data_IF_673458804391
#
_entry.id   IF_673458804391
#
_cell.length_a   1.000
_cell.length_b   1.000
_cell.length_c   1.000
_cell.angle_alpha   90.00
_cell.angle_beta   90.00
_cell.angle_gamma   90.00
#
_symmetry.space_group_name_H-M   'P 1'
#
loop_
_entity.id
_entity.type
_entity.pdbx_description
1 polymer ?
#
# COMPACT_ATOMS: atom_id res chain seq x y z
N UNK A 1 -35.27 93.70 18.14
CA UNK A 1 -33.61 93.99 17.20
C UNK A 1 -33.34 92.98 17.16
N UNK A 2 -32.46 92.22 16.17
CA UNK A 2 -30.93 91.69 16.40
C UNK A 2 -31.19 90.57 16.62
N UNK A 3 -31.42 89.22 16.00
CA UNK A 3 -30.05 88.26 15.07
C UNK A 3 -28.92 87.85 16.04
N UNK A 4 -28.61 86.75 15.88
CA UNK A 4 -27.89 85.45 15.24
C UNK A 4 -27.42 84.57 16.02
N UNK A 5 -27.08 83.49 14.68
CA UNK A 5 -26.76 82.00 14.85
C UNK A 5 -25.37 81.95 15.68
N UNK A 6 -25.29 81.09 15.98
CA UNK A 6 -23.57 80.11 16.31
C UNK A 6 -23.64 78.73 17.16
N UNK A 7 -23.23 77.96 15.88
CA UNK A 7 -23.09 76.35 16.37
C UNK A 7 -21.65 76.03 16.94
N UNK A 8 -21.64 74.91 17.35
CA UNK A 8 -19.93 74.51 17.30
C UNK A 8 -20.00 73.09 18.28
N UNK A 9 -19.52 71.84 17.50
CA UNK A 9 -19.80 70.39 17.57
C UNK A 9 -18.19 69.82 18.47
N UNK A 10 -18.60 69.13 19.66
CA UNK A 10 -17.78 68.33 20.07
C UNK A 10 -16.19 67.64 19.98
N UNK A 11 -15.60 67.31 20.94
CA UNK A 11 -15.03 66.17 21.06
C UNK A 11 -14.66 65.65 22.64
N UNK A 12 -14.93 64.49 22.91
CA UNK A 12 -14.41 63.87 24.09
C UNK A 12 -14.11 62.44 23.52
N UNK A 13 -12.61 62.21 24.11
CA UNK A 13 -11.76 61.01 23.48
C UNK A 13 -12.28 60.05 25.03
N UNK A 14 -12.89 58.67 24.46
CA UNK A 14 -12.65 57.90 25.35
C UNK A 14 -11.46 56.91 25.34
N UNK A 15 -10.94 56.86 26.03
CA UNK A 15 -9.82 55.59 26.54
C UNK A 15 -10.00 54.00 26.26
N UNK A 16 -10.43 52.68 25.45
CA UNK A 16 -10.47 51.30 26.19
C UNK A 16 -9.61 51.18 26.33
N UNK A 17 -9.14 50.02 27.68
CA UNK A 17 -8.47 49.60 28.35
C UNK A 17 -8.68 47.82 27.52
N UNK A 18 -7.63 47.26 27.09
CA UNK A 18 -7.80 45.89 26.32
C UNK A 18 -7.14 45.24 27.53
N UNK A 19 -8.52 43.93 28.06
CA UNK A 19 -7.95 42.92 28.62
C UNK A 19 -7.86 41.68 27.76
N UNK A 20 -6.30 41.42 27.33
CA UNK A 20 -6.03 40.60 27.00
C UNK A 20 -6.96 38.87 27.97
N UNK A 21 -7.73 38.15 27.44
CA UNK A 21 -7.84 37.11 28.68
C UNK A 21 -7.23 36.39 28.08
N UNK A 22 -6.27 35.17 29.03
CA UNK A 22 -5.70 33.98 28.19
C UNK A 22 -6.45 32.33 28.65
N UNK A 23 -7.11 32.68 27.63
CA UNK A 23 -8.16 31.07 27.40
C UNK A 23 -7.36 29.97 27.81
N UNK A 24 -7.55 29.07 29.15
CA UNK A 24 -6.60 27.59 28.62
C UNK A 24 -7.13 26.92 27.37
N UNK A 25 -6.75 26.36 27.04
CA UNK A 25 -7.12 25.43 25.45
C UNK A 25 -7.61 24.54 25.39
N UNK A 26 -9.14 24.32 25.45
CA UNK A 26 -9.99 23.19 25.34
C UNK A 26 -9.65 22.36 24.11
N UNK A 27 -8.55 21.77 24.64
CA UNK A 27 -8.36 20.57 23.66
C UNK A 27 -10.03 19.44 23.12
N UNK A 28 -10.60 19.20 22.48
CA UNK A 28 -11.65 18.55 22.00
C UNK A 28 -11.47 17.25 22.13
N UNK A 29 -12.64 16.78 22.88
CA UNK A 29 -13.08 15.49 22.55
C UNK A 29 -13.50 15.09 21.38
N UNK A 30 -13.60 14.27 20.60
CA UNK A 30 -13.95 14.28 19.03
C UNK A 30 -15.21 13.32 19.18
N UNK A 31 -16.16 14.13 18.44
CA UNK A 31 -17.26 12.90 18.33
C UNK A 31 -17.11 12.01 17.14
N UNK A 32 -18.05 11.22 16.68
CA UNK A 32 -18.52 10.50 15.65
C UNK A 32 -18.13 11.12 14.26
N UNK A 33 -18.83 12.41 14.63
CA UNK A 33 -18.54 13.34 12.72
C UNK A 33 -17.32 13.75 12.93
N UNK A 34 -16.04 14.05 13.72
CA UNK A 34 -14.60 14.62 13.41
C UNK A 34 -13.80 13.28 13.36
N UNK A 35 -14.63 11.99 12.91
CA UNK A 35 -13.80 10.94 12.77
C UNK A 35 -13.59 10.47 11.02
N UNK A 36 -12.84 10.67 10.75
CA UNK A 36 -12.44 10.60 8.74
C UNK A 36 -13.54 9.40 8.56
N UNK A 37 -14.40 9.66 7.27
CA UNK A 37 -15.20 8.27 6.34
C UNK A 37 -14.16 8.05 5.78
N UNK A 38 -14.67 6.92 4.68
CA UNK A 38 -13.57 6.16 4.06
C UNK A 38 -13.67 6.99 2.86
N UNK A 39 -12.54 7.72 2.27
CA UNK A 39 -12.35 8.45 1.01
C UNK A 39 -12.33 6.90 -0.79
N UNK A 40 -13.31 7.39 -1.43
CA UNK A 40 -13.78 6.75 -2.32
C UNK A 40 -12.44 7.39 -3.45
N UNK A 41 -12.31 6.30 -4.07
CA UNK A 41 -10.78 6.86 -5.51
C UNK A 41 -11.41 8.45 -6.11
N UNK A 42 -10.32 8.94 -6.08
CA UNK A 42 -10.52 10.11 -7.07
C UNK A 42 -10.56 9.41 -8.54
N UNK A 43 -12.04 9.86 -9.24
CA UNK A 43 -12.48 9.30 -10.58
C UNK A 43 -13.65 8.24 -10.36
N UNK A 44 -13.08 8.04 -9.77
CA UNK A 44 -14.71 6.32 -9.63
C UNK A 44 -15.21 6.65 -10.09
N UNK A 45 -16.85 5.83 -10.98
CA UNK A 45 -17.30 7.01 -11.74
C UNK A 45 -18.45 5.70 -10.97
N UNK A 46 -19.58 6.89 -10.84
CA UNK A 46 -20.89 6.26 -10.25
C UNK A 46 -21.30 5.31 -11.37
N UNK A 47 -22.30 4.42 -10.99
CA UNK A 47 -22.98 3.69 -11.67
C UNK A 47 -24.33 3.09 -10.58
N UNK A 48 -25.33 2.52 -11.14
CA UNK A 48 -26.22 2.52 -10.34
C UNK A 48 -26.96 0.85 -10.49
N UNK A 49 -26.66 -0.21 -9.71
CA UNK A 49 -27.01 -1.39 -9.49
C UNK A 49 -28.86 -1.70 -9.76
N UNK A 50 -29.14 -2.69 -10.33
CA UNK A 50 -30.20 -3.28 -10.32
C UNK A 50 -30.78 -4.07 -9.41
N UNK A 51 -32.03 -4.39 -9.44
CA UNK A 51 -32.53 -5.53 -8.16
C UNK A 51 -32.05 -7.03 -9.26
N UNK A 52 -32.00 -7.11 -10.19
CA UNK A 52 -32.09 -8.58 -10.85
C UNK A 52 -31.13 -7.47 -12.81
N UNK A 53 -31.07 -9.07 -13.29
CA UNK A 53 -30.49 -9.26 -14.27
C UNK A 53 -30.93 -8.04 -15.09
N UNK A 54 -32.39 -7.76 -15.43
CA UNK A 54 -32.99 -6.94 -16.38
C UNK A 54 -32.37 -5.44 -16.31
N UNK A 55 -31.88 -5.18 -17.56
CA UNK A 55 -30.96 -3.42 -17.57
C UNK A 55 -30.13 -3.15 -16.20
N UNK A 56 -29.48 -4.79 -15.54
CA UNK A 56 -28.42 -4.36 -15.09
C UNK A 56 -27.19 -3.40 -15.80
N UNK A 57 -26.57 -2.64 -14.97
CA UNK A 57 -25.64 -1.24 -15.65
C UNK A 57 -24.45 -2.29 -16.00
N UNK A 58 -23.49 -1.88 -17.12
CA UNK A 58 -22.54 -2.56 -17.29
C UNK A 58 -21.65 -1.91 -16.74
N UNK A 59 -20.59 -3.11 -16.05
CA UNK A 59 -19.34 -2.73 -15.01
C UNK A 59 -18.15 -2.96 -16.09
N UNK A 60 -17.17 -1.50 -16.17
CA UNK A 60 -16.39 -1.91 -17.20
C UNK A 60 -15.47 -1.79 -16.19
N UNK A 61 -13.76 -2.32 -17.07
CA UNK A 61 -12.56 -2.46 -15.61
C UNK A 61 -12.22 -1.12 -14.93
N UNK A 62 -12.31 -1.24 -13.89
CA UNK A 62 -12.08 0.03 -13.28
C UNK A 62 -13.02 0.00 -11.94
N UNK A 63 -12.86 1.73 -11.42
CA UNK A 63 -13.49 2.05 -9.93
C UNK A 63 -14.04 2.55 -10.18
N UNK A 64 -15.61 2.27 -9.38
CA UNK A 64 -16.97 2.87 -9.54
C UNK A 64 -17.83 3.05 -7.94
N UNK A 65 -18.34 3.79 -7.96
CA UNK A 65 -19.45 4.19 -6.88
C UNK A 65 -20.63 3.68 -6.86
N UNK A 66 -21.45 3.39 -5.90
CA UNK A 66 -23.05 3.36 -5.60
C UNK A 66 -23.19 3.12 -4.42
N UNK A 67 -24.92 3.41 -3.98
CA UNK A 67 -24.83 2.87 -2.83
C UNK A 67 -25.41 1.25 -2.30
N UNK A 68 -26.48 1.35 -1.22
CA UNK A 68 -26.68 -0.11 -0.80
C UNK A 68 -27.41 0.00 0.68
N UNK A 69 -28.63 0.07 0.25
CA UNK A 69 -29.71 -0.88 1.73
C UNK A 69 -29.92 -1.24 2.22
N UNK A 70 -30.14 -1.69 3.62
CA UNK A 70 -30.27 -2.82 3.98
C UNK A 70 -31.59 -3.59 3.59
N UNK A 71 -30.76 -4.80 3.57
CA UNK A 71 -31.79 -5.85 2.67
C UNK A 71 -32.03 -5.42 1.27
N UNK A 72 -31.06 -4.75 0.68
CA UNK A 72 -30.87 -4.56 -0.85
C UNK A 72 -30.17 -5.49 -1.50
N UNK A 73 -30.47 -5.91 -2.79
CA UNK A 73 -29.47 -6.40 -3.77
C UNK A 73 -29.60 -5.92 -4.99
N UNK A 74 -27.69 -5.70 -5.15
CA UNK A 74 -27.96 -5.07 -6.58
C UNK A 74 -26.75 -5.47 -7.58
N UNK A 75 -27.45 -5.39 -8.76
CA UNK A 75 -26.49 -6.46 -9.92
C UNK A 75 -26.21 -5.91 -10.36
N UNK A 76 -24.84 -5.79 -11.28
CA UNK A 76 -24.41 -5.27 -12.53
C UNK A 76 -23.69 -6.46 -13.66
N UNK A 77 -24.16 -6.25 -14.77
CA UNK A 77 -23.88 -6.98 -16.18
C UNK A 77 -22.17 -7.02 -16.36
N UNK A 78 -21.27 -7.66 -16.67
CA UNK A 78 -20.07 -7.72 -17.18
C UNK A 78 -19.90 -8.99 -18.19
N UNK A 79 -19.34 -8.13 -19.35
CA UNK A 79 -18.66 -9.51 -20.55
C UNK A 79 -17.70 -9.73 -20.16
N UNK A 80 -17.23 -11.41 -20.01
CA UNK A 80 -15.94 -11.54 -19.95
C UNK A 80 -15.75 -12.39 -20.94
N UNK A 81 -13.88 -12.65 -21.56
CA UNK A 81 -13.37 -13.19 -22.02
C UNK A 81 -13.40 -15.12 -21.38
N UNK A 82 -12.86 -15.77 -22.59
CA UNK A 82 -12.87 -17.12 -22.33
C UNK A 82 -10.75 -17.64 -21.49
N UNK A 83 -10.64 -16.62 -21.49
CA UNK A 83 -8.94 -16.29 -21.15
C UNK A 83 -7.98 -15.97 -20.14
N UNK A 84 -8.74 -14.85 -19.73
CA UNK A 84 -8.17 -13.90 -18.32
C UNK A 84 -9.46 -14.47 -17.10
N UNK A 85 -8.65 -14.00 -16.25
CA UNK A 85 -9.49 -13.89 -14.89
C UNK A 85 -9.71 -12.58 -14.55
N UNK A 86 -11.28 -12.64 -13.56
CA UNK A 86 -11.64 -11.18 -13.32
C UNK A 86 -12.01 -11.40 -12.24
N UNK A 87 -11.52 -10.53 -11.33
CA UNK A 87 -11.72 -10.22 -9.48
C UNK A 87 -12.18 -8.65 -9.50
N UNK A 88 -13.68 -8.81 -8.71
CA UNK A 88 -14.77 -7.81 -8.54
C UNK A 88 -14.93 -7.68 -7.19
N UNK A 89 -13.74 -6.74 -6.36
CA UNK A 89 -14.04 -6.12 -5.34
C UNK A 89 -15.01 -5.26 -5.03
N UNK A 90 -15.99 -5.17 -3.61
CA UNK A 90 -16.22 -4.39 -3.00
C UNK A 90 -16.20 -3.81 -1.81
N UNK A 91 -16.26 -2.82 -1.53
CA UNK A 91 -16.58 -2.01 -0.15
C UNK A 91 -17.55 -1.52 0.34
N UNK A 92 -18.01 -1.62 1.66
CA UNK A 92 -18.94 -0.78 2.30
C UNK A 92 -18.31 0.03 3.10
N UNK A 93 -18.63 0.98 3.10
CA UNK A 93 -18.39 1.69 4.04
C UNK A 93 -19.42 3.41 4.91
N UNK A 94 -20.05 2.14 5.61
CA UNK A 94 -20.69 2.69 6.40
C UNK A 94 -19.81 4.18 7.18
N UNK A 95 -20.57 5.45 7.60
CA UNK A 95 -19.71 6.42 7.83
C UNK A 95 -19.95 6.07 9.45
N UNK A 96 -18.67 6.27 9.97
CA UNK A 96 -18.30 6.30 11.47
C UNK A 96 -19.54 7.27 12.73
N UNK A 97 -20.08 6.23 13.62
CA UNK A 97 -20.87 6.35 14.56
C UNK A 97 -22.39 5.67 13.99
N UNK A 98 -22.29 5.26 11.84
CA UNK A 98 -23.26 4.59 12.04
C UNK A 98 -23.67 3.02 12.82
N UNK A 99 -25.02 2.77 12.73
CA UNK A 99 -25.45 2.12 13.71
C UNK A 99 -25.50 0.68 12.94
N UNK A 100 -24.58 -0.23 12.88
CA UNK A 100 -24.45 -1.50 12.70
C UNK A 100 -24.37 -2.61 13.39
N UNK A 101 -24.67 -4.19 13.45
CA UNK A 101 -24.80 -5.47 14.25
C UNK A 101 -23.88 -6.08 14.01
N UNK A 102 -23.03 -6.58 15.09
CA UNK A 102 -22.34 -7.40 14.78
C UNK A 102 -22.25 -8.70 14.48
N UNK A 103 -21.84 -9.39 13.22
CA UNK A 103 -22.20 -10.62 12.56
C UNK A 103 -23.40 -10.84 11.82
N UNK A 104 -24.37 -9.59 12.10
CA UNK A 104 -26.04 -9.69 12.00
C UNK A 104 -25.68 -8.50 10.35
N UNK A 105 -25.33 -7.42 10.16
CA UNK A 105 -24.87 -7.00 9.42
C UNK A 105 -24.08 -7.29 8.31
N UNK A 106 -24.06 -7.48 7.12
CA UNK A 106 -23.27 -7.97 5.84
C UNK A 106 -23.11 -7.80 4.55
N UNK A 107 -21.70 -8.10 4.38
CA UNK A 107 -21.80 -7.12 3.18
C UNK A 107 -21.65 -8.88 2.02
N UNK A 108 -21.92 -9.34 1.56
CA UNK A 108 -22.00 -10.35 0.22
C UNK A 108 -21.71 -9.71 -1.16
N UNK A 109 -20.74 -10.31 -1.27
CA UNK A 109 -20.40 -10.03 -3.33
C UNK A 109 -20.38 -11.45 -3.95
N UNK A 110 -20.68 -11.64 -4.96
CA UNK A 110 -20.32 -13.11 -5.43
C UNK A 110 -20.87 -12.77 -7.10
N UNK A 111 -20.46 -13.54 -8.44
CA UNK A 111 -20.14 -13.98 -9.93
C UNK A 111 -20.95 -14.66 -10.41
N UNK A 112 -22.28 -14.60 -10.91
CA UNK A 112 -22.92 -15.57 -11.14
C UNK A 112 -22.78 -15.64 -13.27
N UNK A 113 -22.46 -16.51 -13.59
CA UNK A 113 -22.85 -16.99 -14.92
C UNK A 113 -24.53 -16.15 -15.43
N UNK A 114 -25.04 -16.30 -16.90
CA UNK A 114 -26.32 -15.95 -17.48
C UNK A 114 -27.50 -16.68 -17.00
N UNK A 115 -27.06 -17.96 -16.37
CA UNK A 115 -28.04 -19.12 -15.86
C UNK A 115 -28.75 -19.04 -14.41
N UNK A 116 -27.67 -18.38 -13.74
CA UNK A 116 -28.19 -17.40 -12.14
C UNK A 116 -26.71 -18.51 -11.22
N UNK A 117 -25.53 -19.16 -12.60
CA UNK A 117 -25.03 -19.86 -11.54
C UNK A 117 -23.51 -19.39 -11.11
N UNK A 118 -23.16 -19.48 -9.93
CA UNK A 118 -22.09 -18.87 -8.85
C UNK A 118 -20.58 -19.87 -9.56
N UNK A 119 -19.92 -18.13 -10.06
CA UNK A 119 -19.10 -19.14 -10.41
C UNK A 119 -17.40 -19.61 -9.00
N UNK A 120 -17.86 -18.61 -7.92
CA UNK A 120 -16.97 -19.00 -7.17
C UNK A 120 -17.63 -19.21 -5.79
N UNK A 121 -17.14 -19.52 -4.61
CA UNK A 121 -17.15 -19.40 -3.07
C UNK A 121 -18.07 -18.16 -3.43
N UNK A 122 -19.10 -17.44 -2.82
CA UNK A 122 -19.91 -16.42 -2.50
C UNK A 122 -18.48 -15.48 -1.45
N UNK A 123 -18.31 -14.23 -1.39
CA UNK A 123 -17.75 -13.56 -0.28
C UNK A 123 -18.67 -13.15 0.44
N UNK A 124 -18.80 -13.31 2.07
CA UNK A 124 -19.58 -12.76 2.93
C UNK A 124 -18.32 -12.10 4.22
N UNK A 125 -18.79 -10.76 4.41
CA UNK A 125 -18.11 -10.09 5.34
C UNK A 125 -19.23 -9.50 6.43
N UNK A 126 -18.76 -9.40 7.47
CA UNK A 126 -19.40 -8.95 8.73
C UNK A 126 -18.72 -7.51 9.84
N UNK A 127 -19.49 -7.38 10.75
CA UNK A 127 -18.84 -6.04 11.68
C UNK A 127 -19.13 -7.68 12.92
N UNK A 128 -17.82 -7.18 13.03
CA UNK A 128 -17.29 -7.62 14.85
C UNK A 128 -16.61 -6.27 15.67
N UNK A 129 -16.74 -5.40 15.38
CA UNK A 129 -16.29 -4.93 16.44
C UNK A 129 -17.08 -3.98 17.44
N UNK A 130 -17.80 -4.63 17.94
CA UNK A 130 -19.39 -4.32 18.98
C UNK A 130 -20.18 -3.14 18.74
N UNK A 131 -20.51 -3.36 17.10
CA UNK A 131 -20.91 -2.37 16.64
C UNK A 131 -20.61 -0.88 16.41
N UNK A 132 -19.31 -1.08 16.42
CA UNK A 132 -18.41 -0.05 15.53
C UNK A 132 -18.24 0.10 14.04
N UNK A 133 -18.75 0.76 13.66
CA UNK A 133 -18.72 1.12 11.72
C UNK A 133 -17.58 1.24 11.57
N UNK A 134 -17.14 0.45 10.49
CA UNK A 134 -16.22 0.58 9.73
C UNK A 134 -15.92 -0.05 8.40
N UNK A 135 -15.50 0.08 7.19
CA UNK A 135 -15.20 -0.29 5.86
C UNK A 135 -15.47 -1.46 6.10
N UNK A 136 -15.92 -2.77 5.31
CA UNK A 136 -16.16 -4.19 5.04
C UNK A 136 -16.12 -4.27 3.60
N UNK A 137 -15.33 -5.40 3.50
CA UNK A 137 -15.11 -5.68 1.75
C UNK A 137 -14.32 -6.82 1.25
N UNK A 138 -14.65 -7.42 0.11
CA UNK A 138 -13.74 -8.90 -0.37
C UNK A 138 -13.90 -8.66 -1.70
N UNK A 139 -13.32 -9.59 -2.24
CA UNK A 139 -13.82 -9.80 -3.79
C UNK A 139 -14.18 -11.09 -4.07
N UNK A 140 -15.36 -10.86 -5.42
CA UNK A 140 -15.44 -12.28 -5.51
C UNK A 140 -15.02 -12.81 -6.96
N UNK A 141 -14.59 -13.61 -7.88
CA UNK A 141 -13.56 -14.15 -8.93
C UNK A 141 -14.25 -15.08 -9.49
N UNK A 142 -14.07 -14.88 -11.20
CA UNK A 142 -14.30 -15.29 -12.02
C UNK A 142 -12.32 -15.91 -12.54
N UNK A 143 -12.12 -16.98 -11.94
CA UNK A 143 -11.11 -17.94 -12.41
C UNK A 143 -10.97 -18.85 -13.43
N UNK A 144 -10.13 -18.33 -14.20
CA UNK A 144 -9.70 -19.00 -15.59
C UNK A 144 -8.74 -20.16 -15.12
N UNK A 145 -7.39 -19.78 -14.47
CA UNK A 145 -6.42 -20.88 -14.36
C UNK A 145 -6.36 -21.40 -12.90
N UNK A 146 -7.89 -21.33 -11.96
CA UNK A 146 -7.89 -21.87 -10.79
C UNK A 146 -8.57 -23.26 -10.63
N UNK A 147 -9.09 -24.32 -9.95
CA UNK A 147 -9.33 -25.35 -10.00
C UNK A 147 -10.58 -26.00 -10.24
N UNK A 148 -11.83 -24.38 -10.07
CA UNK A 148 -12.86 -24.63 -10.64
C UNK A 148 -12.97 -24.79 -12.09
N UNK A 149 -14.05 -25.79 -12.24
CA UNK A 149 -14.39 -26.15 -13.47
C UNK A 149 -15.50 -25.14 -14.07
N UNK A 150 -16.60 -24.58 -13.89
CA UNK A 150 -17.58 -23.76 -14.33
C UNK A 150 -16.95 -22.19 -14.28
N UNK A 151 -18.10 -21.55 -15.32
CA UNK A 151 -17.79 -20.20 -15.58
C UNK A 151 -16.62 -19.66 -16.73
N UNK A 152 -16.16 -20.77 -17.47
CA UNK A 152 -14.92 -21.35 -18.38
C UNK A 152 -14.77 -20.30 -19.62
N UNK A 153 -16.16 -20.21 -20.38
CA UNK A 153 -17.12 -19.61 -21.42
C UNK A 153 -16.51 -17.91 -22.10
N UNK A 154 -16.61 -17.36 -22.91
CA UNK A 154 -16.64 -16.03 -23.04
C UNK A 154 -18.44 -15.76 -22.86
N UNK A 155 -18.57 -14.89 -22.47
CA UNK A 155 -20.23 -14.21 -22.13
C UNK A 155 -20.13 -13.16 -21.40
N UNK A 156 -21.59 -13.58 -20.86
CA UNK A 156 -22.01 -12.57 -20.30
C UNK A 156 -22.01 -13.44 -18.44
N UNK A 157 -21.97 -12.22 -17.48
CA UNK A 157 -21.76 -12.62 -16.55
C UNK A 157 -22.35 -11.42 -15.43
N UNK A 158 -22.82 -11.85 -14.42
CA UNK A 158 -23.43 -10.40 -13.26
C UNK A 158 -22.59 -10.47 -11.78
N UNK A 159 -22.00 -9.31 -11.43
CA UNK A 159 -21.92 -8.77 -10.42
C UNK A 159 -23.18 -8.97 -9.35
N UNK A 160 -23.23 -9.72 -8.43
CA UNK A 160 -23.90 -9.31 -7.68
C UNK A 160 -23.44 -9.16 -6.54
N UNK A 161 -24.36 -8.00 -5.51
CA UNK A 161 -24.01 -7.37 -4.29
C UNK A 161 -24.86 -7.50 -3.18
N UNK A 162 -25.36 -7.78 -1.88
CA UNK A 162 -26.12 -7.93 -1.29
C UNK A 162 -26.04 -7.22 0.17
N UNK A 163 -26.57 -6.19 0.73
CA UNK A 163 -26.58 -6.29 2.09
C UNK A 163 -27.70 -6.75 3.17
N UNK A 164 -27.39 -7.63 3.87
CA UNK A 164 -28.36 -8.34 4.75
C UNK A 164 -27.74 -7.12 6.23
N UNK A 165 -28.63 -7.09 6.48
CA UNK A 165 -29.15 -6.64 7.94
C UNK A 165 -30.22 -6.37 8.75
N UNK A 166 -29.76 -6.93 10.29
CA UNK A 166 -31.50 -7.23 11.43
C UNK A 166 -32.30 -5.97 10.70
N UNK A 167 -33.37 -6.16 11.93
CA UNK A 167 -34.37 -5.47 11.95
C UNK A 167 -34.13 -4.11 12.90
N UNK A 168 -32.93 -4.50 13.98
CA UNK A 168 -32.31 -3.80 14.59
C UNK A 168 -30.89 -2.89 14.17
N UNK A 169 -30.33 -3.13 12.84
CA UNK A 169 -29.48 -2.69 11.95
C UNK A 169 -29.71 -1.86 11.54
N UNK A 170 -29.02 -0.18 11.18
CA UNK A 170 -29.43 1.20 11.20
C UNK A 170 -29.86 1.36 9.85
N UNK A 171 -31.24 2.15 9.07
CA UNK A 171 -31.63 1.82 7.96
C UNK A 171 -30.80 2.77 7.06
N UNK A 172 -29.60 3.18 7.49
CA UNK A 172 -29.15 4.14 6.21
C UNK A 172 -28.37 3.41 5.42
N UNK A 173 -28.36 4.19 4.35
CA UNK A 173 -27.58 3.15 3.34
C UNK A 173 -26.65 3.17 3.33
N UNK A 174 -25.11 2.58 3.23
CA UNK A 174 -23.69 2.73 3.09
C UNK A 174 -23.64 3.13 1.65
N UNK A 175 -22.56 4.14 1.12
CA UNK A 175 -21.26 4.03 0.31
C UNK A 175 -20.80 2.29 -0.19
N UNK A 176 -20.93 1.97 -1.29
CA UNK A 176 -20.19 1.17 -1.95
C UNK A 176 -19.39 1.73 -3.01
N UNK A 177 -17.88 1.07 -3.01
CA UNK A 177 -17.07 1.10 -3.71
C UNK A 177 -16.84 -0.03 -4.25
N UNK A 178 -16.88 -0.34 -6.23
CA UNK A 178 -16.57 -1.87 -6.70
C UNK A 178 -15.78 -1.21 -7.17
N UNK A 179 -14.61 -2.12 -7.32
CA UNK A 179 -13.28 -2.29 -8.41
C UNK A 179 -13.54 -3.69 -9.21
N UNK A 180 -13.37 -3.70 -10.30
CA UNK A 180 -13.19 -4.67 -11.41
C UNK A 180 -11.63 -4.61 -11.98
N UNK A 181 -10.83 -5.51 -11.86
CA UNK A 181 -9.63 -6.04 -12.29
C UNK A 181 -9.30 -7.38 -13.18
N UNK A 182 -8.83 -6.43 -14.24
CA UNK A 182 -8.68 -8.58 -15.36
C UNK A 182 -6.97 -9.11 -15.00
N UNK A 183 -6.98 -9.99 -15.17
CA UNK A 183 -5.84 -10.73 -15.43
C UNK A 183 -5.46 -11.37 -16.46
N UNK A 184 -4.74 -11.37 -17.16
CA UNK A 184 -4.34 -11.97 -18.26
C UNK A 184 -4.08 -13.48 -18.25
N UNK A 185 -4.15 -14.32 -19.26
CA UNK A 185 -3.13 -15.69 -18.91
C UNK A 185 -2.04 -15.23 -18.98
N UNK A 186 -1.33 -16.02 -18.24
CA UNK A 186 0.66 -16.42 -18.23
C UNK A 186 0.63 -16.91 -19.63
N UNK A 187 1.63 -17.12 -19.89
CA UNK A 187 2.81 -17.88 -21.21
C UNK A 187 3.47 -18.95 -20.35
N UNK A 188 3.30 -19.95 -21.40
CA UNK A 188 3.75 -21.22 -20.63
C UNK A 188 2.70 -22.14 -19.65
N UNK A 189 2.98 -23.17 -19.26
CA UNK A 189 2.38 -24.09 -18.37
C UNK A 189 2.12 -23.34 -17.41
N UNK A 190 1.14 -23.27 -16.80
CA UNK A 190 0.76 -22.82 -14.78
C UNK A 190 1.51 -23.73 -13.76
N UNK A 191 2.52 -23.34 -13.34
CA UNK A 191 3.04 -24.01 -11.54
C UNK A 191 1.61 -25.14 -11.37
N UNK A 192 2.11 -26.07 -11.02
CA UNK A 192 1.04 -27.25 -10.08
C UNK A 192 0.92 -26.69 -9.33
N UNK A 193 -0.35 -27.25 -8.37
CA UNK A 193 -0.51 -27.12 -6.83
C UNK A 193 0.54 -26.87 -5.89
N UNK A 194 0.58 -25.96 -5.21
CA UNK A 194 2.14 -26.22 -4.00
C UNK A 194 2.16 -27.35 -3.44
N UNK A 195 3.23 -27.82 -3.10
CA UNK A 195 3.24 -29.08 -2.02
C UNK A 195 3.11 -28.67 -0.61
N UNK A 196 2.19 -29.25 0.24
CA UNK A 196 2.08 -28.72 1.86
C UNK A 196 2.78 -28.43 2.60
N UNK A 197 3.98 -28.45 2.39
CA UNK A 197 5.94 -28.92 2.89
C UNK A 197 5.45 -27.47 3.84
N UNK A 198 5.56 -27.34 4.57
CA UNK A 198 5.68 -26.02 5.79
C UNK A 198 5.56 -25.27 5.80
N UNK A 199 4.07 -24.79 5.84
CA UNK A 199 3.51 -23.96 6.37
C UNK A 199 3.35 -24.30 7.95
N UNK A 200 4.26 -22.45 8.41
CA UNK A 200 4.36 -22.41 9.82
C UNK A 200 2.79 -22.06 10.15
N UNK A 201 2.57 -22.86 11.65
CA UNK A 201 1.29 -22.72 12.22
C UNK A 201 1.21 -21.84 13.22
N UNK A 202 2.89 -21.26 13.88
CA UNK A 202 2.97 -19.94 14.98
C UNK A 202 3.62 -18.90 14.18
N UNK A 203 2.45 -17.97 14.42
CA UNK A 203 2.93 -16.47 14.50
C UNK A 203 4.73 -16.54 14.56
N UNK A 204 5.18 -15.76 13.61
CA UNK A 204 6.54 -15.20 14.51
C UNK A 204 6.53 -14.33 15.31
N UNK A 205 7.41 -13.39 15.83
CA UNK A 205 8.07 -12.63 16.74
C UNK A 205 7.85 -11.62 16.11
N UNK A 206 7.13 -10.50 16.75
CA UNK A 206 7.47 -9.10 15.83
C UNK A 206 8.44 -8.73 15.89
N UNK A 207 8.97 -7.85 15.51
CA UNK A 207 9.79 -6.99 14.80
C UNK A 207 10.65 -5.76 15.81
N UNK A 208 11.77 -5.87 16.78
CA UNK A 208 11.53 -5.21 17.69
C UNK A 208 12.93 -4.05 17.67
N UNK A 209 12.65 -3.39 16.55
CA UNK A 209 13.70 -2.32 16.21
C UNK A 209 13.60 -1.23 17.22
N UNK A 210 13.89 -0.29 18.24
CA UNK A 210 13.74 0.69 18.71
C UNK A 210 13.72 2.08 17.77
N UNK A 211 13.67 2.28 16.28
CA UNK A 211 13.90 3.06 15.39
C UNK A 211 12.48 2.83 14.88
N UNK A 212 11.40 4.15 15.37
CA UNK A 212 10.41 4.22 14.92
C UNK A 212 10.17 5.64 14.14
N UNK A 213 9.65 5.15 12.53
CA UNK A 213 9.51 6.23 11.73
C UNK A 213 7.65 6.99 11.96
N UNK A 214 7.77 7.80 11.58
CA UNK A 214 6.36 9.00 11.77
C UNK A 214 5.95 8.22 10.29
N UNK A 215 4.68 7.65 10.16
CA UNK A 215 3.56 7.54 9.14
C UNK A 215 2.22 8.18 9.23
N UNK A 216 1.49 8.06 8.29
CA UNK A 216 -0.22 8.55 8.70
C UNK A 216 -0.67 7.95 7.03
N UNK A 217 -1.57 6.80 8.07
CA UNK A 217 -2.66 6.24 7.21
C UNK A 217 -3.59 6.78 6.69
N UNK A 218 -4.13 6.27 5.62
CA UNK A 218 -4.92 6.94 4.90
C UNK A 218 -6.77 6.64 5.29
N UNK A 219 -7.77 6.71 4.41
CA UNK A 219 -9.02 6.79 5.21
C UNK A 219 -9.75 5.38 4.26
N UNK A 220 -8.85 5.11 3.18
CA UNK A 220 -9.45 4.03 2.47
C UNK A 220 -8.00 3.17 1.18
N UNK A 221 -8.61 2.40 0.48
CA UNK A 221 -7.33 1.30 -0.47
C UNK A 221 -6.47 3.17 -1.32
N UNK A 222 -7.24 4.16 -1.54
CA UNK A 222 -6.95 5.23 -2.58
C UNK A 222 -5.32 5.85 -1.93
N UNK A 223 -5.81 6.45 -0.56
CA UNK A 223 -4.93 7.22 0.28
C UNK A 223 -4.20 6.16 0.60
N UNK A 224 -4.10 5.22 0.93
CA UNK A 224 -3.16 4.15 2.05
C UNK A 224 -1.60 4.55 1.98
N UNK A 225 -1.66 5.16 3.39
CA UNK A 225 -0.48 5.18 3.58
C UNK A 225 0.72 4.18 3.75
N UNK A 226 1.83 4.56 2.53
CA UNK A 226 3.20 3.53 2.80
C UNK A 226 3.54 3.31 3.51
N UNK A 227 4.39 2.08 3.61
CA UNK A 227 5.27 1.27 4.68
C UNK A 227 5.75 0.49 4.26
N UNK A 228 6.91 0.62 4.63
CA UNK A 228 7.92 -0.60 4.55
C UNK A 228 8.47 -1.23 5.49
N UNK A 229 9.43 -1.97 5.43
CA UNK A 229 10.31 -3.02 6.32
C UNK A 229 10.97 -1.82 7.69
N UNK A 230 10.16 -2.02 9.01
CA UNK A 230 10.20 -1.35 9.79
C UNK A 230 9.46 -1.35 10.90
N UNK A 231 9.90 0.30 11.87
CA UNK A 231 8.55 -0.09 12.86
C UNK A 231 7.78 1.61 12.55
N UNK A 232 6.80 1.69 12.72
CA UNK A 232 5.71 2.90 12.30
C UNK A 232 5.38 3.54 13.32
N UNK A 233 5.23 5.00 13.75
CA UNK A 233 4.12 5.33 14.46
C UNK A 233 3.18 5.98 13.74
N UNK A 234 1.82 6.12 13.72
CA UNK A 234 0.93 7.34 13.56
C UNK A 234 -0.58 7.22 14.65
N UNK A 235 -1.29 8.50 15.10
CA UNK A 235 -2.42 8.53 16.11
C UNK A 235 -3.70 7.97 15.74
N UNK A 236 -4.25 7.49 16.02
CA UNK A 236 -6.01 6.52 15.84
C UNK A 236 -7.11 7.00 16.59
N UNK A 237 -8.53 7.37 16.26
CA UNK A 237 -8.83 7.79 17.45
C UNK A 237 -10.10 6.64 17.46
N UNK A 238 -10.60 6.67 18.26
CA UNK A 238 -11.59 5.94 18.63
C UNK A 238 -12.69 5.58 17.82
N UNK A 239 -13.32 4.80 16.90
CA UNK A 239 -14.23 4.84 15.78
C UNK A 239 -13.56 5.15 14.42
N UNK A 240 -12.13 5.21 14.33
CA UNK A 240 -11.52 5.78 13.33
C UNK A 240 -10.83 4.38 12.81
N UNK A 241 -10.89 4.23 11.11
CA UNK A 241 -10.27 3.13 10.76
C UNK A 241 -8.94 3.93 9.76
N UNK A 242 -8.23 2.99 9.69
CA UNK A 242 -6.84 3.43 8.96
C UNK A 242 -6.41 2.51 7.92
N UNK A 243 -5.81 2.96 6.71
CA UNK A 243 -5.17 2.26 5.91
C UNK A 243 -3.92 2.57 5.39
N UNK A 244 -3.33 1.94 5.26
CA UNK A 244 -1.74 1.61 5.60
C UNK A 244 -1.57 -0.08 4.07
N UNK A 245 -0.66 0.29 2.74
CA UNK A 245 0.17 -0.58 1.87
C UNK A 245 1.79 -0.34 1.90
N UNK A 246 1.93 -1.73 1.92
CA UNK A 246 2.79 -2.74 1.98
C UNK A 246 3.29 -2.99 0.44
N UNK A 247 4.41 -2.77 0.33
CA UNK A 247 4.76 -3.59 -1.22
C UNK A 247 5.68 -5.02 -1.20
N UNK A 248 4.69 -5.74 -1.81
CA UNK A 248 5.10 -7.48 -1.09
C UNK A 248 5.11 -8.08 -3.01
N UNK A 249 6.35 -8.55 -3.38
CA UNK A 249 7.22 -9.44 -4.43
C UNK A 249 6.75 -11.04 -4.53
N UNK A 250 6.78 -11.73 -5.14
CA UNK A 250 7.09 -13.38 -5.33
C UNK A 250 7.77 -13.60 -4.22
N UNK A 251 7.57 -14.77 -3.71
CA UNK A 251 8.73 -15.12 -2.94
C UNK A 251 8.40 -14.82 -1.50
N UNK A 252 8.05 -13.45 -1.37
CA UNK A 252 8.15 -12.74 0.08
C UNK A 252 6.71 -13.01 0.77
N UNK A 253 6.52 -12.51 1.87
CA UNK A 253 5.22 -13.04 2.80
C UNK A 253 5.34 -11.42 3.93
N UNK A 254 4.48 -11.40 4.29
CA UNK A 254 4.35 -10.73 5.08
C UNK A 254 4.05 -10.42 6.53
N UNK A 255 4.77 -10.42 7.89
CA UNK A 255 4.63 -10.48 9.65
C UNK A 255 4.33 -9.47 10.13
N UNK A 256 3.04 -9.02 10.32
CA UNK A 256 2.81 -7.51 10.54
C UNK A 256 2.55 -7.62 12.63
N UNK A 257 2.36 -6.43 12.94
CA UNK A 257 1.74 -6.30 14.02
C UNK A 257 0.86 -4.57 14.66
N UNK A 258 0.21 -4.46 14.46
CA UNK A 258 -0.55 -3.37 15.55
C UNK A 258 -0.17 -3.30 16.76
N UNK A 259 -0.19 -2.30 17.28
CA UNK A 259 0.47 -2.03 19.23
C UNK A 259 -0.49 -0.87 19.51
N UNK A 260 -1.05 -1.12 20.66
CA UNK A 260 -1.74 -0.14 21.20
C UNK A 260 -0.75 0.04 22.53
N UNK A 261 -0.70 1.54 23.20
CA UNK A 261 0.25 1.37 24.60
C UNK A 261 -1.13 1.05 25.51
N UNK A 262 -0.39 1.09 26.55
CA UNK A 262 -0.43 0.85 28.11
C UNK A 262 -1.43 2.44 28.74
N UNK A 263 -2.40 2.00 28.66
CA UNK A 263 -3.63 3.34 29.54
C UNK A 263 -2.95 3.22 31.35
N UNK A 264 -2.51 4.36 31.69
CA UNK A 264 -2.48 4.48 32.85
C UNK A 264 -3.46 4.94 33.96
N UNK A 265 -4.42 3.59 33.63
CA UNK A 265 -5.85 3.82 34.54
C UNK A 265 -5.98 2.78 34.97
N UNK A 266 -4.95 2.73 36.20
CA UNK A 266 -5.36 1.18 37.39
C UNK A 266 -6.76 1.34 37.95
N UNK A 267 -7.34 -0.01 37.71
CA UNK A 267 -8.48 -0.11 38.71
C UNK A 267 -9.30 -0.10 37.78
N UNK A 268 -9.93 -0.01 36.41
CA UNK A 268 -10.85 0.04 35.85
C UNK A 268 -11.20 -1.69 35.46
N UNK A 269 -12.23 -2.09 35.87
CA UNK A 269 -12.88 -3.59 35.75
C UNK A 269 -13.77 -3.79 34.09
N UNK A 270 -13.76 -1.86 33.25
CA UNK A 270 -14.02 -2.29 32.21
C UNK A 270 -12.97 -2.97 31.76
N UNK A 271 -13.84 -3.48 29.98
CA UNK A 271 -12.62 -3.85 29.06
C UNK A 271 -13.24 -3.57 28.06
N UNK A 272 -12.76 -3.33 26.50
CA UNK A 272 -13.36 -3.48 25.41
C UNK A 272 -12.81 -4.78 24.37
N UNK A 273 -13.59 -5.97 24.09
CA UNK A 273 -13.60 -7.06 23.66
C UNK A 273 -12.83 -7.04 22.20
N UNK A 274 -13.80 -6.22 21.46
CA UNK A 274 -12.72 -6.51 20.13
C UNK A 274 -12.39 -4.48 19.94
N UNK A 275 -11.21 -4.41 20.73
CA UNK A 275 -10.81 -3.28 20.75
C UNK A 275 -9.77 -2.53 19.71
N UNK A 276 -8.89 -3.23 18.98
CA UNK A 276 -8.03 -2.97 17.95
C UNK A 276 -7.96 -4.61 16.77
N UNK A 277 -8.34 -3.78 15.51
CA UNK A 277 -8.68 -5.10 14.59
C UNK A 277 -7.61 -4.40 13.86
N UNK A 278 -7.16 -5.87 12.84
CA UNK A 278 -5.88 -5.67 11.92
C UNK A 278 -6.32 -6.93 10.55
N UNK A 279 -7.13 -6.17 9.86
CA UNK A 279 -7.19 -6.67 8.68
C UNK A 279 -6.00 -6.50 7.58
N UNK A 280 -6.27 -7.42 6.71
CA UNK A 280 -5.33 -7.73 5.48
C UNK A 280 -5.87 -7.85 4.12
N UNK A 281 -5.74 -7.39 2.82
CA UNK A 281 -6.22 -7.28 2.12
C UNK A 281 -4.86 -7.12 1.15
N UNK A 282 -5.08 -8.21 -0.45
CA UNK A 282 -4.61 -7.84 -1.21
C UNK A 282 -4.85 -6.74 -2.54
N UNK A 283 -3.47 -7.14 -3.22
CA UNK A 283 -4.07 -6.15 -4.94
C UNK A 283 -5.32 -5.99 -5.47
N UNK A 284 -5.58 -6.94 -5.05
CA UNK A 284 -7.54 -7.04 -5.97
C UNK A 284 -8.17 -6.77 -4.92
N UNK A 285 -7.52 -6.12 -3.51
CA UNK A 285 -8.98 -6.00 -2.67
C UNK A 285 -9.70 -7.15 -1.59
N UNK A 286 -9.00 -8.17 -2.31
CA UNK A 286 -9.91 -9.11 -1.20
C UNK A 286 -9.02 -9.42 0.27
N UNK A 287 -9.77 -10.32 0.99
CA UNK A 287 -9.52 -10.39 2.49
C UNK A 287 -8.44 -11.61 1.99
N UNK A 288 -7.29 -11.42 2.67
CA UNK A 288 -6.57 -12.33 3.25
C UNK A 288 -6.62 -12.52 4.30
N UNK A 289 -6.96 -11.94 5.63
CA UNK A 289 -7.26 -11.93 7.08
C UNK A 289 -8.09 -10.45 7.56
N UNK A 290 -8.99 -11.18 7.72
CA UNK A 290 -10.27 -10.69 8.30
C UNK A 290 -10.14 -10.93 9.79
N UNK A 291 -11.26 -10.04 10.56
CA UNK A 291 -11.33 -10.59 11.83
C UNK A 291 -10.81 -10.70 13.32
N UNK A 292 -9.39 -10.42 12.92
CA UNK A 292 -8.64 -10.56 14.00
C UNK A 292 -8.70 -8.75 15.13
N UNK A 293 -9.64 -9.00 15.64
CA UNK A 293 -9.67 -8.16 16.76
C UNK A 293 -9.74 -8.65 18.20
N UNK A 294 -8.63 -8.17 18.49
CA UNK A 294 -8.32 -8.22 20.20
C UNK A 294 -8.54 -7.17 21.20
N UNK A 295 -8.63 -7.83 22.65
CA UNK A 295 -9.00 -6.84 23.66
C UNK A 295 -8.09 -5.79 23.86
N UNK A 296 -8.43 -5.33 24.80
CA UNK A 296 -8.07 -4.26 25.62
C UNK A 296 -8.41 -3.65 27.22
N UNK A 297 -7.80 -3.95 28.11
CA UNK A 297 -8.11 -4.02 29.59
C UNK A 297 -7.36 -3.05 30.52
N UNK A 298 -6.65 -2.09 29.25
CA UNK A 298 -5.93 -0.67 30.20
C UNK A 298 -4.62 -0.88 30.04
N UNK A 299 -3.97 -2.18 30.11
CA UNK A 299 -2.86 -3.21 29.12
C UNK A 299 -2.64 -2.94 27.60
N UNK A 300 -1.51 -2.73 26.93
CA UNK A 300 -1.11 -3.00 26.15
C UNK A 300 -1.64 -3.55 25.26
N UNK A 301 -2.11 -3.93 24.21
CA UNK A 301 -2.84 -5.07 22.72
C UNK A 301 -1.98 -4.95 21.85
N UNK A 302 -1.66 -6.41 21.39
CA UNK A 302 -1.28 -6.26 20.10
C UNK A 302 -1.89 -7.25 19.23
N UNK A 303 -2.58 -6.45 18.01
CA UNK A 303 -3.14 -7.50 16.62
C UNK A 303 -1.87 -7.97 16.05
N UNK A 304 -1.96 -9.39 15.65
CA UNK A 304 -0.42 -9.65 15.11
C UNK A 304 -0.97 -10.54 13.92
N UNK A 305 -0.38 -10.39 12.71
CA UNK A 305 -0.75 -11.81 11.60
C UNK A 305 0.49 -12.11 10.90
N UNK A 306 0.20 -12.87 10.17
CA UNK A 306 1.01 -12.96 9.31
C UNK A 306 0.95 -13.71 7.95
N UNK A 307 1.50 -14.01 6.64
CA UNK A 307 0.80 -14.50 5.50
C UNK A 307 1.28 -15.69 5.17
N UNK A 308 0.99 -16.63 4.05
CA UNK A 308 1.53 -17.48 2.83
C UNK A 308 2.76 -16.45 2.33
N UNK A 309 3.47 -16.80 1.65
CA UNK A 309 4.16 -16.32 0.62
C UNK A 309 3.78 -16.36 -0.52
N UNK A 310 3.52 -14.79 -1.42
CA UNK A 310 3.43 -14.61 -2.28
C UNK A 310 3.79 -15.30 -3.74
N UNK A 311 2.95 -16.15 -4.13
CA UNK A 311 3.25 -17.28 -5.06
C UNK A 311 1.95 -17.36 -5.97
N UNK A 312 2.01 -17.40 -7.10
CA UNK A 312 1.46 -17.89 -8.62
C UNK A 312 0.36 -18.85 -8.25
N UNK A 313 1.29 -19.91 -7.86
CA UNK A 313 0.67 -21.27 -6.98
C UNK A 313 -0.66 -21.62 -6.49
N UNK A 314 -0.59 -20.01 -5.55
CA UNK A 314 -1.30 -19.89 -4.49
C UNK A 314 -3.31 -20.12 -4.87
N UNK A 315 -2.97 -19.82 -5.80
CA UNK A 315 -4.67 -20.48 -7.21
C UNK A 315 -4.99 -21.34 -6.66
N UNK A 316 -4.18 -22.47 -6.41
CA UNK A 316 -4.71 -24.02 -5.81
C UNK A 316 -4.70 -24.35 -4.48
N UNK A 317 -4.19 -23.18 -4.09
CA UNK A 317 -4.23 -22.91 -2.30
C UNK A 317 -5.60 -23.99 -1.65
N UNK A 318 -5.08 -24.81 -0.42
CA UNK A 318 -6.49 -25.01 0.18
C UNK A 318 -7.30 -24.09 1.09
N UNK A 319 -6.62 -23.18 1.78
CA UNK A 319 -7.47 -22.00 2.25
C UNK A 319 -7.82 -21.31 1.47
N UNK A 320 -8.55 -20.09 2.11
CA UNK A 320 -9.15 -18.72 1.28
C UNK A 320 -7.82 -17.48 1.69
N UNK A 321 -7.45 -17.42 3.05
CA UNK A 321 -5.95 -16.99 3.20
C UNK A 321 -4.83 -16.97 2.15
N UNK A 322 -4.36 -18.32 2.27
CA UNK A 322 -3.39 -18.54 1.13
C UNK A 322 -3.36 -18.31 -0.23
N UNK A 323 -4.72 -18.84 -0.94
CA UNK A 323 -5.19 -18.29 -2.46
C UNK A 323 -5.18 -16.88 -2.39
N UNK A 324 -5.16 -15.89 -1.30
CA UNK A 324 -5.46 -14.53 -1.71
C UNK A 324 -3.73 -13.76 -1.47
N UNK A 325 -2.92 -14.92 -1.35
CA UNK A 325 -1.55 -14.33 -1.52
C UNK A 325 -0.68 -14.78 -3.23
N UNK A 326 -1.52 -14.47 -3.99
CA UNK A 326 -2.17 -15.25 -5.11
C UNK A 326 -1.26 -14.09 -6.43
N UNK A 327 -0.98 -12.66 -5.71
CA UNK A 327 -0.42 -11.44 -6.43
C UNK A 327 0.31 -10.78 -5.73
N UNK A 328 1.48 -10.07 -6.50
CA UNK A 328 2.64 -9.35 -6.43
C UNK A 328 1.75 -7.94 -6.25
N UNK A 329 2.36 -6.90 -5.54
CA UNK A 329 2.17 -5.44 -5.60
C UNK A 329 1.67 -4.51 -4.33
N UNK A 330 0.68 -3.66 -4.21
CA UNK A 330 0.54 -3.34 -2.39
C UNK A 330 -0.42 -4.18 -1.80
N UNK A 331 -0.11 -4.76 -0.38
CA UNK A 331 -1.33 -5.47 0.35
C UNK A 331 -1.47 -4.15 1.23
N UNK A 332 -2.81 -4.02 1.46
CA UNK A 332 -3.39 -3.24 2.29
C UNK A 332 -3.40 -3.67 4.06
N UNK A 333 -2.85 -3.04 4.69
CA UNK A 333 -3.61 -3.13 6.21
C UNK A 333 -5.00 -2.10 6.37
N UNK A 334 -5.93 -2.37 7.06
CA UNK A 334 -6.90 -1.38 7.75
C UNK A 334 -6.67 -2.10 9.07
N UNK A 335 -6.53 -0.52 10.19
CA UNK A 335 -6.11 -1.17 11.31
C UNK A 335 -7.57 0.03 11.91
N UNK A 336 -8.50 -0.83 12.90
CA UNK A 336 -9.98 -0.20 13.03
C UNK A 336 -9.15 -0.41 15.03
N UNK A 337 -9.91 0.74 15.14
CA UNK A 337 -10.39 1.04 16.96
C UNK A 337 -11.48 1.46 17.14
N UNK A 338 -11.98 0.41 18.04
CA UNK A 338 -13.53 -0.07 18.25
C UNK A 338 -13.87 1.86 19.29
N UNK A 339 -15.05 2.24 18.76
CA UNK A 339 -15.72 3.58 19.26
C UNK A 339 -15.86 3.36 20.81
N UNK A 340 -16.04 2.15 21.68
CA UNK A 340 -15.82 2.12 23.08
C UNK A 340 -14.47 2.55 23.64
N UNK A 341 -13.00 2.32 22.55
CA UNK A 341 -12.04 2.64 23.33
C UNK A 341 -11.83 4.10 23.69
N UNK A 342 -12.68 4.90 23.42
CA UNK A 342 -13.07 6.30 24.01
C UNK A 342 -12.67 6.10 25.69
N UNK A 343 -12.99 5.20 26.38
CA UNK A 343 -13.12 4.92 27.64
C UNK A 343 -11.98 5.24 28.24
N UNK A 344 -10.90 4.21 27.51
CA UNK A 344 -9.35 4.76 27.81
C UNK A 344 -8.44 5.76 27.26
N UNK A 345 -9.14 6.12 25.68
CA UNK A 345 -8.29 7.04 24.95
C UNK A 345 -9.39 8.38 24.22
N UNK A 346 -10.12 9.11 25.01
CA UNK A 346 -10.75 10.53 24.68
C UNK A 346 -10.44 11.35 23.57
N UNK A 347 -9.09 11.30 23.65
CA UNK A 347 -8.49 12.23 22.53
C UNK A 347 -7.70 11.54 21.38
N UNK A 348 -7.85 10.15 21.27
CA UNK A 348 -7.03 9.41 20.30
C UNK A 348 -5.86 9.02 21.41
N UNK A 349 -5.43 7.54 20.35
CA UNK A 349 -4.03 6.80 21.33
C UNK A 349 -3.06 6.95 20.02
N UNK A 350 -1.55 6.78 20.57
CA UNK A 350 -0.61 6.47 19.47
C UNK A 350 -0.93 5.00 19.04
N UNK A 351 -0.83 4.78 17.73
CA UNK A 351 -0.65 3.45 16.68
C UNK A 351 0.81 2.94 16.85
N UNK A 352 1.10 1.93 17.22
CA UNK A 352 2.92 1.44 16.46
C UNK A 352 2.49 0.37 15.71
N UNK A 353 2.52 0.76 14.44
CA UNK A 353 2.82 -0.66 13.62
C UNK A 353 3.94 -1.07 13.02
N UNK A 354 3.99 -2.36 13.17
CA UNK A 354 5.76 -3.03 12.93
C UNK A 354 5.02 -4.32 11.73
N UNK A 355 6.14 -3.65 10.73
CA UNK A 355 5.69 -4.41 9.04
C UNK A 355 7.21 -5.32 9.09
N UNK A 356 7.45 -6.26 8.71
CA UNK A 356 8.48 -7.56 8.48
C UNK A 356 8.38 -8.03 7.00
N UNK A 357 8.15 -7.57 5.75
CA UNK A 357 8.33 -8.61 4.52
C UNK A 357 9.69 -9.37 4.77
N UNK A 358 8.89 -10.62 4.78
CA UNK A 358 9.84 -11.73 4.90
C UNK A 358 10.02 -12.52 3.66
N UNK A 359 11.53 -13.34 3.37
CA UNK A 359 11.73 -13.87 2.12
C UNK A 359 12.58 -13.42 0.94
N UNK A 360 12.99 -14.05 0.00
CA UNK A 360 14.00 -13.38 -1.14
C UNK A 360 12.66 -13.19 -2.30
N UNK A 361 12.93 -12.50 -3.06
CA UNK A 361 12.32 -11.50 -3.96
C UNK A 361 11.99 -12.86 -5.25
N UNK A 362 11.50 -13.46 -5.73
CA UNK A 362 11.51 -14.31 -7.17
C UNK A 362 10.87 -13.42 -8.20
N UNK A 363 11.58 -14.19 -9.00
CA UNK A 363 10.30 -14.16 -10.95
C UNK A 363 9.36 -14.34 -10.59
N UNK A 364 8.62 -13.17 -11.15
CA UNK A 364 6.78 -13.53 -11.61
C UNK A 364 6.53 -14.38 -12.93
N UNK A 365 5.30 -15.10 -13.26
CA UNK A 365 5.27 -15.31 -14.28
C UNK A 365 4.90 -14.56 -15.11
N UNK A 366 5.45 -15.15 -16.65
CA UNK A 366 5.41 -13.95 -17.64
C UNK A 366 3.92 -13.74 -18.15
N UNK A 367 3.61 -12.88 -17.91
CA UNK A 367 2.18 -12.60 -18.31
C UNK A 367 2.03 -12.59 -20.19
N UNK A 368 0.95 -12.64 -20.88
CA UNK A 368 0.51 -12.88 -22.08
C UNK A 368 0.30 -11.86 -23.04
N UNK A 369 -0.55 -10.85 -21.80
CA UNK A 369 -0.73 -9.36 -22.25
C UNK A 369 -0.39 -8.38 -21.02
N UNK A 370 -0.71 -7.28 -21.04
CA UNK A 370 -0.70 -5.96 -20.04
C UNK A 370 -0.87 -6.91 -18.75
N UNK A 371 -0.58 -6.39 -17.85
CA UNK A 371 -1.22 -7.35 -16.37
C UNK A 371 -0.90 -5.62 -15.49
N UNK A 372 -1.47 -4.79 -15.32
CA UNK A 372 -1.67 -3.83 -14.45
C UNK A 372 -1.89 -4.41 -13.06
N UNK A 373 -1.44 -4.28 -12.61
CA UNK A 373 -2.07 -4.44 -10.89
C UNK A 373 -1.34 -5.88 -10.51
N UNK A 374 -0.73 -6.93 -11.28
CA UNK A 374 -0.59 -7.84 -11.31
C UNK A 374 1.19 -8.30 -11.44
N UNK A 375 2.16 -7.08 -11.35
CA UNK A 375 3.51 -7.31 -11.56
C UNK A 375 4.21 -6.95 -10.85
N UNK A 376 5.50 -6.83 -10.52
CA UNK A 376 6.26 -6.47 -9.30
C UNK A 376 6.87 -4.48 -9.74
N UNK A 377 5.93 -4.15 -10.53
CA UNK A 377 6.30 -3.13 -10.98
C UNK A 377 5.73 -1.91 -9.83
N UNK A 378 6.40 -1.20 -9.15
CA UNK A 378 6.00 -0.68 -8.00
C UNK A 378 4.73 0.82 -8.62
N UNK A 379 3.41 0.41 -8.66
CA UNK A 379 2.57 1.27 -9.43
C UNK A 379 3.31 2.84 -9.24
N UNK A 380 3.99 3.79 -8.03
CA UNK A 380 4.07 4.60 -8.05
C UNK A 380 5.70 5.44 -8.80
N UNK A 381 6.09 4.26 -9.88
CA UNK A 381 7.15 4.44 -10.08
C UNK A 381 8.34 4.40 -9.35
N UNK A 382 8.46 4.30 -8.42
CA UNK A 382 9.82 3.68 -7.15
C UNK A 382 10.49 2.56 -7.57
N UNK A 383 11.37 2.03 -8.31
CA UNK A 383 12.01 0.72 -8.39
C UNK A 383 12.40 0.71 -6.93
N UNK A 384 12.05 -0.94 -6.62
CA UNK A 384 13.05 -1.72 -5.77
C UNK A 384 14.05 -1.56 -5.80
N UNK A 385 14.14 -0.51 -4.70
CA UNK A 385 16.31 -0.76 -5.07
C UNK A 385 16.74 -1.96 -4.65
N UNK A 386 17.56 -2.68 -5.17
CA UNK A 386 18.93 -3.40 -4.69
C UNK A 386 20.17 -2.58 -4.09
N UNK A 387 21.03 -3.67 -3.47
CA UNK A 387 22.02 -2.44 -2.84
C UNK A 387 22.83 -1.49 -3.97
N UNK A 388 22.35 -0.21 -3.57
CA UNK A 388 22.52 0.82 -4.28
C UNK A 388 23.34 1.49 -3.42
N UNK A 389 24.89 1.65 -4.09
CA UNK A 389 25.73 2.75 -3.17
C UNK A 389 24.89 4.67 -3.17
N UNK A 390 25.47 4.72 -2.18
CA UNK A 390 24.98 6.00 -1.78
C UNK A 390 25.37 7.10 -2.79
N UNK A 391 24.78 6.97 -4.43
CA UNK A 391 25.21 8.29 -4.88
C UNK A 391 24.42 9.75 -4.36
N UNK A 392 24.84 10.58 -4.03
CA UNK A 392 23.92 11.59 -3.25
C UNK A 392 23.83 12.56 -4.63
N UNK A 393 22.36 12.88 -4.68
CA UNK A 393 22.15 13.17 -5.76
C UNK A 393 22.91 15.03 -6.24
N UNK A 394 23.45 15.74 -5.31
CA UNK A 394 24.05 16.92 -5.27
C UNK A 394 25.42 16.77 -6.46
N UNK A 395 25.79 15.53 -6.71
CA UNK A 395 27.24 15.02 -7.08
C UNK A 395 26.84 15.32 -9.17
N UNK A 396 25.50 15.16 -9.13
CA UNK A 396 24.56 14.80 -10.45
C UNK A 396 24.83 16.33 -11.27
N UNK A 397 24.34 17.52 -10.07
CA UNK A 397 24.00 18.94 -10.65
C UNK A 397 25.64 19.52 -10.76
N UNK A 398 26.62 19.24 -10.20
CA UNK A 398 28.08 19.65 -10.42
C UNK A 398 28.42 18.86 -11.48
N UNK A 399 27.90 17.47 -12.04
CA UNK A 399 28.80 16.85 -12.97
C UNK A 399 27.72 17.84 -14.24
N UNK A 400 27.05 18.06 -14.65
CA UNK A 400 26.44 19.07 -15.67
C UNK A 400 26.77 20.56 -15.68
N UNK A 401 27.28 20.63 -14.57
CA UNK A 401 27.47 22.48 -14.33
C UNK A 401 29.42 22.53 -15.01
N UNK A 402 30.26 20.98 -15.17
CA UNK A 402 31.31 20.96 -14.70
C UNK A 402 31.80 20.93 -16.39
N UNK A 403 30.96 20.24 -17.34
CA UNK A 403 31.04 19.97 -19.23
C UNK A 403 31.13 21.28 -19.27
N UNK A 404 30.14 21.76 -19.02
CA UNK A 404 29.54 23.76 -20.00
C UNK A 404 31.13 24.59 -19.58
N UNK A 405 32.09 24.83 -18.22
CA UNK A 405 32.87 25.23 -18.24
C UNK A 405 34.02 24.96 -18.85
N UNK A 406 34.15 23.47 -18.96
CA UNK A 406 35.43 23.16 -19.39
C UNK A 406 35.43 23.14 -21.08
N UNK A 407 34.39 23.45 -21.56
CA UNK A 407 34.27 23.61 -23.30
C UNK A 407 34.63 24.65 -23.49
N UNK A 408 34.55 25.91 -22.49
CA UNK A 408 34.37 27.30 -22.61
C UNK A 408 35.79 27.56 -22.62
N UNK A 409 36.36 27.05 -21.94
CA UNK A 409 37.78 27.33 -20.95
C UNK A 409 38.95 26.72 -22.28
N UNK A 410 38.49 25.46 -23.05
CA UNK A 410 39.11 24.69 -23.83
C UNK A 410 39.52 26.05 -25.38
N UNK A 411 37.87 26.51 -25.43
CA UNK A 411 37.62 27.41 -26.82
C UNK A 411 38.81 28.43 -26.66
N UNK A 412 38.22 29.18 -25.61
CA UNK A 412 38.89 30.66 -24.92
C UNK A 412 40.59 30.47 -25.09
N UNK A 413 41.25 29.22 -24.89
CA UNK A 413 42.77 29.12 -24.72
C UNK A 413 43.05 28.46 -26.31
N UNK A 414 42.27 27.76 -26.83
CA UNK A 414 42.57 27.47 -28.24
C UNK A 414 42.27 28.91 -29.36
N UNK A 415 41.46 29.78 -29.01
CA UNK A 415 41.58 31.35 -29.71
C UNK A 415 42.75 31.96 -29.04
N UNK A 416 42.97 31.94 -27.55
CA UNK A 416 44.39 32.84 -27.29
C UNK A 416 45.68 32.05 -27.84
N UNK A 417 45.53 30.98 -27.82
CA UNK A 417 47.15 30.15 -28.48
C UNK A 417 47.22 30.42 -30.20
N UNK A 418 46.05 30.88 -30.91
CA UNK A 418 45.99 31.75 -32.05
C UNK A 418 46.47 32.42 -32.47
N UNK A 419 45.96 33.11 -31.46
CA UNK A 419 46.36 34.92 -31.55
C UNK A 419 47.95 35.25 -30.75
N UNK A 420 48.33 34.53 -30.21
CA UNK A 420 49.81 34.26 -29.66
C UNK A 420 50.58 33.99 -30.84
N UNK A 421 50.28 32.84 -31.42
CA UNK A 421 51.10 32.44 -32.74
C UNK A 421 50.81 33.53 -34.29
N UNK A 422 49.79 33.56 -33.55
CA UNK A 422 50.09 35.38 -34.78
C UNK A 422 50.55 36.37 -34.76
N UNK A 423 50.98 36.81 -33.49
CA UNK A 423 51.88 37.83 -33.00
C UNK A 423 53.63 37.18 -32.96
N UNK A 424 53.81 35.97 -33.05
CA UNK A 424 54.66 35.20 -33.12
C UNK A 424 55.60 34.87 -34.43
N UNK A 425 54.36 35.17 -35.18
CA UNK A 425 54.99 35.41 -36.89
C UNK A 425 55.96 36.37 -37.66
N UNK A 426 55.97 37.79 -36.66
CA UNK A 426 56.71 38.69 -37.12
C UNK A 426 58.18 38.66 -36.54
N UNK A 427 58.42 37.64 -36.60
CA UNK A 427 60.44 37.32 -35.93
C UNK A 427 60.90 36.60 -36.90
N UNK A 428 61.51 36.82 -37.84
CA UNK A 428 62.63 36.27 -38.77
C UNK A 428 63.11 34.87 -39.10
N UNK A 429 62.90 33.96 -39.93
CA UNK A 429 63.90 33.36 -40.19
C UNK A 429 64.99 32.74 -40.37
N UNK A 430 65.45 31.39 -40.37
CA UNK A 430 66.28 30.58 -41.14
C UNK A 430 67.01 29.43 -41.11
N UNK A 431 66.99 28.72 -41.45
CA UNK A 431 66.22 27.25 -41.34
C UNK A 431 67.71 26.06 -41.45
N UNK A 432 67.13 24.56 -40.74
CA UNK A 432 67.80 23.60 -41.01
C UNK A 432 67.14 22.44 -41.16
N UNK A 433 68.15 21.73 -41.63
CA UNK A 433 67.59 20.91 -42.59
C UNK A 433 66.68 19.19 -41.94
N UNK A 434 66.51 18.34 -42.87
CA UNK A 434 65.65 17.58 -42.34
C UNK A 434 65.84 15.51 -42.46
N UNK A 435 64.87 15.33 -41.71
CA UNK A 435 64.87 13.78 -41.44
C UNK A 435 64.15 13.35 -40.36
N UNK A 436 62.92 12.30 -39.80
CA UNK A 436 62.82 11.51 -40.92
C UNK A 436 61.15 11.13 -40.65
N UNK A 437 60.28 10.45 -41.69
CA UNK A 437 59.21 9.76 -41.42
C UNK A 437 59.29 8.19 -40.81
N UNK A 438 58.56 7.81 -40.02
CA UNK A 438 58.52 6.40 -39.63
C UNK A 438 57.46 6.49 -38.76
N UNK A 439 56.41 5.42 -38.69
CA UNK A 439 54.93 4.74 -38.14
C UNK A 439 55.67 3.79 -37.14
N UNK A 440 54.42 3.88 -36.00
CA UNK A 440 55.00 3.16 -35.07
C UNK A 440 53.40 1.73 -34.79
N UNK A 441 53.51 0.93 -34.90
CA UNK A 441 52.11 0.01 -34.93
C UNK A 441 52.65 -0.36 -33.12
N UNK A 442 51.79 -0.35 -32.27
CA UNK A 442 51.40 -1.25 -30.61
C UNK A 442 51.49 -2.61 -30.30
N UNK A 443 51.92 -3.31 -30.11
CA UNK A 443 51.53 -4.26 -29.62
C UNK A 443 51.76 -4.86 -27.94
N UNK A 444 51.09 -5.44 -27.39
CA UNK A 444 51.15 -4.97 -26.03
C UNK A 444 51.51 -6.36 -25.12
N UNK A 445 52.31 -5.66 -24.24
CA UNK A 445 52.52 -6.82 -23.00
C UNK A 445 52.35 -6.31 -21.15
N UNK A 446 51.62 -7.31 -20.36
CA UNK A 446 51.37 -6.86 -19.32
C UNK A 446 52.50 -7.95 -18.85
N UNK A 447 53.37 -7.12 -17.64
CA UNK A 447 54.09 -7.70 -16.66
C UNK A 447 53.56 -8.70 -15.62
N UNK A 448 54.36 -9.64 -14.68
CA UNK A 448 54.51 -10.98 -13.93
C UNK A 448 54.37 -10.08 -12.57
N UNK A 449 54.06 -11.12 -11.62
CA UNK A 449 53.98 -11.07 -10.60
C UNK A 449 55.62 -11.02 -9.53
N UNK A 450 55.73 -11.16 -8.06
CA UNK A 450 56.91 -11.43 -7.50
C UNK A 450 56.20 -12.71 -6.38
N UNK A 451 56.59 -13.15 -5.86
CA UNK A 451 56.24 -14.65 -4.95
C UNK A 451 57.26 -14.75 -3.43
N UNK A 452 56.88 -15.57 -2.97
CA UNK A 452 57.88 -16.68 -1.67
C UNK A 452 57.71 -15.79 -0.72
N UNK A 453 57.89 -16.17 0.81
CA UNK A 453 58.39 -17.35 1.14
C UNK A 453 57.40 -18.01 2.61
N UNK A 454 57.40 -19.14 3.43
CA UNK A 454 57.74 -20.69 2.89
C UNK A 454 57.13 -21.16 4.69
N UNK A 455 57.28 -23.04 4.49
CA UNK A 455 57.04 -23.54 5.60
C UNK A 455 55.61 -24.12 6.02
N UNK A 456 55.19 -24.98 6.56
CA UNK A 456 56.19 -26.80 6.88
C UNK A 456 55.74 -27.40 7.76
N UNK A 457 55.18 -28.90 7.52
CA UNK A 457 54.60 -29.67 8.28
C UNK A 457 53.68 -29.76 8.84
N UNK A 458 52.58 -31.37 8.97
CA UNK A 458 53.27 -32.65 8.59
C UNK A 458 52.57 -33.50 9.39
N UNK A 459 51.76 -34.74 9.23
CA UNK A 459 51.17 -35.52 10.27
C UNK A 459 50.57 -36.35 9.20
N UNK A 460 50.25 -38.01 9.15
CA UNK A 460 49.24 -39.07 8.77
C UNK A 460 48.53 -39.35 9.57
N UNK A 461 47.41 -39.72 9.05
CA UNK A 461 46.48 -41.03 8.46
C UNK A 461 46.29 -41.73 10.22
N UNK A 462 45.24 -42.11 10.61
CA UNK A 462 44.59 -43.32 11.18
C UNK A 462 43.24 -43.74 10.83
N UNK A 463 42.71 -44.95 10.78
CA UNK A 463 41.36 -45.58 10.17
C UNK A 463 40.50 -45.58 11.31
N UNK A 464 39.01 -46.21 10.67
CA UNK A 464 38.14 -45.78 11.73
C UNK A 464 37.99 -47.83 12.35
N UNK A 465 36.95 -47.64 13.55
CA UNK A 465 36.26 -48.85 13.65
C UNK A 465 34.86 -49.17 13.26
N UNK A 466 34.18 -49.89 13.09
CA UNK A 466 32.52 -50.55 12.80
C UNK A 466 32.62 -51.44 14.58
N UNK A 467 31.44 -51.37 14.68
CA UNK A 467 30.83 -52.08 16.00
C UNK A 467 29.65 -51.76 16.39
#
# INVERSE_FOLDING_TARGET
MVTRRGAHTGIAAAAALVMVALLPGTVGVASAADVPAYETAPGATPITGRPGTDEAPRLEPGLHTDRIGRNEQKVYEVKLDAKSSAYFSVVAAPKPGTKVEEYKDRLTVKVQDANGSTCSAERTQSFHAGGTAYPIGDYASRDIGGTGTQCKAAGLYYVVVTREGSPTSGPAEWPIELGYVQEPPIKGTAPTAPRTDGFRTTTPPPRTDTDKRQVRGGTGFNDAGRVDTGVWRDRIMPGETRFYRVPVTWGQRLNLTADLPNSAKPGTTRFVANALGLNVFNPARGVVISDNFVMYEGKGAQAKEFTAPVDYANRFGITESAKAMRFPGWYYLEVTLNAEARSYFPKGTDLTLRVDVKGAAKAGPTYAGPAPGFTDTDPDGGTASGPQEAESGTLRVVAYAGIGTGVVLLTGLGAWTLVARRKAVGAAAVPGTPGTAGSLSYEAQQPTQPRQHQQGGGSQQFGPPQG
#
